data_IF_758313420523
#
_entry.id   IF_758313420523
#
_cell.length_a   1.000
_cell.length_b   1.000
_cell.length_c   1.000
_cell.angle_alpha   90.00
_cell.angle_beta   90.00
_cell.angle_gamma   90.00
#
_symmetry.space_group_name_H-M   'P 1'
#
loop_
_entity.id
_entity.type
_entity.pdbx_description
1 polymer ?
#
# COMPACT_ATOMS: atom_id res chain seq x y z
N UNK A 1 16.18 -15.01 24.74
CA UNK A 1 15.51 -15.74 23.51
C UNK A 1 16.02 -14.94 22.39
N UNK A 2 16.58 -15.27 21.54
CA UNK A 2 16.99 -14.53 20.61
C UNK A 2 16.17 -15.55 19.06
N UNK A 3 15.94 -14.78 18.57
CA UNK A 3 14.59 -15.58 17.06
C UNK A 3 15.39 -15.60 16.05
N UNK A 4 16.39 -16.34 15.70
CA UNK A 4 17.48 -16.92 15.12
C UNK A 4 16.33 -17.14 13.33
N UNK A 5 15.13 -17.64 13.41
CA UNK A 5 14.91 -17.76 12.33
C UNK A 5 13.80 -16.76 11.66
N UNK A 6 13.13 -16.10 12.60
CA UNK A 6 12.21 -14.99 12.27
C UNK A 6 13.25 -13.49 11.61
N UNK A 7 14.64 -13.67 12.02
CA UNK A 7 15.08 -12.83 11.79
C UNK A 7 16.12 -13.39 10.57
N UNK A 8 15.85 -14.59 9.87
CA UNK A 8 16.49 -14.92 8.68
C UNK A 8 15.19 -14.72 7.54
N UNK A 9 14.33 -14.85 7.71
CA UNK A 9 13.07 -14.49 6.97
C UNK A 9 13.12 -12.96 6.60
N UNK A 10 13.43 -11.92 7.73
CA UNK A 10 13.63 -10.77 7.38
C UNK A 10 14.88 -10.46 6.81
N UNK A 11 15.82 -10.64 6.84
CA UNK A 11 16.87 -10.82 6.38
C UNK A 11 17.30 -11.06 4.74
N UNK A 12 15.73 -11.91 4.35
CA UNK A 12 16.23 -12.76 2.99
C UNK A 12 15.03 -11.89 2.32
N UNK A 13 14.01 -11.54 2.88
CA UNK A 13 12.92 -10.05 2.49
C UNK A 13 13.75 -8.39 2.21
N UNK A 14 14.94 -8.41 3.25
CA UNK A 14 15.67 -7.15 2.72
C UNK A 14 16.60 -7.38 1.49
N UNK A 15 17.05 -8.33 1.65
CA UNK A 15 18.09 -8.78 0.95
C UNK A 15 17.21 -8.30 -0.51
N UNK A 16 17.63 -6.77 -1.68
CA UNK A 16 18.00 -6.21 -1.99
C UNK A 16 17.83 -7.29 -3.26
N UNK A 17 16.69 -7.98 -3.94
CA UNK A 17 16.73 -8.87 -4.96
C UNK A 17 17.80 -8.00 -6.35
N UNK A 18 18.81 -8.22 -6.35
CA UNK A 18 19.78 -8.16 -7.70
C UNK A 18 18.99 -8.85 -8.93
N UNK A 19 18.00 -8.66 -8.86
CA UNK A 19 17.66 -8.88 -10.69
C UNK A 19 18.67 -7.96 -11.30
N UNK A 20 19.05 -8.99 -12.75
CA UNK A 20 19.48 -8.07 -13.88
C UNK A 20 18.77 -7.40 -14.12
N UNK A 21 18.27 -6.00 -14.40
CA UNK A 21 17.48 -5.37 -14.77
C UNK A 21 18.03 -4.94 -15.97
N UNK A 22 16.78 -5.33 -17.51
CA UNK A 22 17.61 -5.09 -18.46
C UNK A 22 17.92 -3.61 -18.41
N UNK A 23 17.95 -2.38 -19.39
CA UNK A 23 18.71 -1.35 -19.59
C UNK A 23 16.89 -0.73 -20.02
N UNK A 24 15.99 -0.34 -19.18
CA UNK A 24 15.12 -0.07 -19.17
C UNK A 24 15.23 1.21 -18.93
N UNK A 25 14.99 1.96 -20.22
CA UNK A 25 14.60 3.39 -20.17
C UNK A 25 14.16 3.83 -19.98
N UNK A 26 13.25 4.95 -19.10
CA UNK A 26 12.06 5.30 -19.45
C UNK A 26 12.24 7.07 -19.54
N UNK A 27 10.78 7.26 -20.76
CA UNK A 27 11.30 8.63 -21.34
C UNK A 27 10.77 9.60 -19.56
N UNK A 28 11.01 10.47 -20.01
CA UNK A 28 10.34 11.46 -18.67
C UNK A 28 8.76 11.72 -18.77
N UNK A 29 8.32 12.47 -17.76
CA UNK A 29 6.68 11.85 -17.54
C UNK A 29 6.59 12.92 -19.16
N UNK A 30 5.19 12.65 -19.38
CA UNK A 30 4.32 13.40 -20.56
C UNK A 30 3.94 14.50 -19.97
N UNK A 31 3.35 14.36 -18.55
CA UNK A 31 2.65 15.16 -17.34
C UNK A 31 3.61 14.83 -16.24
N UNK A 32 4.27 15.75 -15.35
CA UNK A 32 4.86 15.35 -13.88
C UNK A 32 3.65 15.59 -13.34
N UNK A 33 3.46 14.51 -12.39
CA UNK A 33 1.93 14.25 -11.19
C UNK A 33 2.99 14.73 -10.41
N UNK A 34 2.29 16.39 -9.71
CA UNK A 34 2.96 16.34 -9.14
C UNK A 34 2.73 16.16 -7.15
N UNK A 35 3.42 16.24 -6.06
CA UNK A 35 3.33 15.46 -4.97
C UNK A 35 1.64 16.05 -4.40
N UNK A 36 1.35 17.16 -4.83
CA UNK A 36 -0.09 17.67 -4.44
C UNK A 36 -1.34 16.36 -4.89
N UNK A 37 -1.13 16.50 -6.05
CA UNK A 37 -1.53 15.99 -6.78
C UNK A 37 -1.76 14.11 -6.34
N UNK A 38 -0.54 13.35 -6.27
CA UNK A 38 -0.31 12.21 -5.78
C UNK A 38 -1.10 12.16 -4.35
N UNK A 39 -0.40 13.24 -3.57
CA UNK A 39 -1.48 13.31 -2.27
C UNK A 39 -3.06 13.03 -2.56
N UNK A 40 -3.41 13.70 -3.27
CA UNK A 40 -5.16 13.99 -3.21
C UNK A 40 -5.68 12.81 -4.01
N UNK A 41 -4.90 12.42 -4.91
CA UNK A 41 -5.23 10.67 -5.44
C UNK A 41 -5.09 9.84 -4.39
N UNK A 42 -4.04 9.81 -3.67
CA UNK A 42 -3.49 8.77 -2.47
C UNK A 42 -4.76 8.75 -1.74
N UNK A 43 -5.37 9.73 -1.37
CA UNK A 43 -6.11 10.57 -0.24
C UNK A 43 -7.76 9.28 -0.43
N UNK A 44 -8.26 10.34 -1.66
CA UNK A 44 -9.53 9.45 -2.34
C UNK A 44 -9.51 8.69 -2.51
N UNK A 45 -8.38 7.32 -2.99
CA UNK A 45 -8.30 6.09 -3.00
C UNK A 45 -8.44 5.49 -1.79
N UNK A 46 -8.00 5.78 -0.77
CA UNK A 46 -8.29 5.50 0.38
C UNK A 46 -9.33 5.78 1.12
N UNK A 47 -9.87 7.05 1.01
CA UNK A 47 -11.23 6.93 1.34
C UNK A 47 -12.65 6.40 0.62
N UNK A 48 -12.11 5.96 -0.81
CA UNK A 48 -13.11 5.39 -1.30
C UNK A 48 -13.34 3.61 -0.63
N UNK A 49 -12.26 3.35 -0.26
CA UNK A 49 -12.09 1.51 0.21
C UNK A 49 -13.22 2.18 1.54
N UNK A 50 -12.19 2.82 2.48
CA UNK A 50 -12.18 2.95 3.61
C UNK A 50 -13.58 3.53 3.93
N UNK A 51 -14.15 4.27 3.55
CA UNK A 51 -15.14 5.05 3.55
C UNK A 51 -16.56 4.08 4.04
N UNK A 52 -16.99 3.70 3.16
CA UNK A 52 -18.35 2.31 2.63
C UNK A 52 -17.80 1.67 3.57
N UNK A 53 -16.39 0.67 4.00
CA UNK A 53 -16.01 0.25 4.97
C UNK A 53 -16.41 0.54 5.98
N UNK A 54 -16.06 1.44 6.44
CA UNK A 54 -16.07 2.04 8.00
C UNK A 54 -17.89 2.06 8.51
N UNK A 55 -18.26 2.56 7.32
CA UNK A 55 -19.90 2.80 8.02
C UNK A 55 -20.50 1.88 8.12
N UNK A 56 -20.14 0.40 7.15
CA UNK A 56 -20.68 -0.39 7.24
C UNK A 56 -20.31 -1.51 8.59
N UNK A 57 -18.85 -1.43 9.02
CA UNK A 57 -18.70 -1.43 10.38
C UNK A 57 -19.19 -0.83 11.34
N UNK A 58 -19.44 0.42 11.26
CA UNK A 58 -20.04 1.15 12.47
C UNK A 58 -21.26 0.29 12.71
N UNK A 59 -22.20 -0.11 11.56
CA UNK A 59 -23.78 -0.01 11.69
C UNK A 59 -24.11 -1.33 12.44
N UNK A 60 -22.72 -2.63 12.44
CA UNK A 60 -22.89 -4.24 12.84
C UNK A 60 -24.15 -3.90 14.10
N UNK A 61 -24.09 -3.73 14.81
CA UNK A 61 -25.05 -3.98 15.76
C UNK A 61 -26.38 -3.34 15.77
N UNK A 62 -26.85 -2.46 14.71
CA UNK A 62 -28.18 -1.83 14.12
C UNK A 62 -28.27 -2.92 13.45
N UNK A 63 -27.67 -3.85 12.57
CA UNK A 63 -28.38 -4.68 11.34
C UNK A 63 -28.37 -5.93 12.37
N UNK A 64 -28.09 -6.42 13.76
CA UNK A 64 -28.44 -7.33 14.19
C UNK A 64 -29.79 -7.74 15.12
N UNK A 65 -29.88 -6.36 15.31
CA UNK A 65 -31.23 -5.79 15.88
C UNK A 65 -32.69 -5.92 15.61
N UNK A 66 -32.66 -6.24 13.81
CA UNK A 66 -33.65 -6.42 13.18
C UNK A 66 -34.13 -7.76 12.73
#
# INVERSE_FOLDING_TARGET
MSLPAASRLFRSALRTQLVPTANLKSKPAKHEVTAGEQAVALTALMAAILGPSGWILAHLEDYKKK
#
